data_IF_811930691629
#
_entry.id   IF_811930691629
#
_cell.length_a   1.000
_cell.length_b   1.000
_cell.length_c   1.000
_cell.angle_alpha   90.00
_cell.angle_beta   90.00
_cell.angle_gamma   90.00
#
_symmetry.space_group_name_H-M   'P 1'
#
loop_
_entity.id
_entity.type
_entity.pdbx_description
1 polymer ?
#
# COMPACT_ATOMS: atom_id res chain seq x y z
N UNK A 1 -25.54 -1.67 -5.94
CA UNK A 1 -25.18 -2.60 -7.36
C UNK A 1 -24.13 -2.37 -7.65
N UNK A 2 -22.72 -3.56 -7.88
CA UNK A 2 -21.90 -2.64 -8.74
C UNK A 2 -22.30 -2.69 -10.70
N UNK A 3 -21.36 -2.13 -11.32
CA UNK A 3 -21.38 -2.38 -12.62
C UNK A 3 -20.91 -4.08 -12.82
N UNK A 4 -20.84 -4.12 -14.29
CA UNK A 4 -20.69 -5.64 -14.60
C UNK A 4 -18.99 -5.24 -14.52
N UNK A 5 -18.90 -6.53 -14.47
CA UNK A 5 -17.24 -6.91 -14.78
C UNK A 5 -16.58 -6.54 -16.01
N UNK A 6 -15.20 -6.05 -15.92
CA UNK A 6 -14.77 -5.34 -17.11
C UNK A 6 -13.71 -6.33 -17.32
N UNK A 7 -13.57 -7.76 -16.54
CA UNK A 7 -11.99 -8.42 -16.54
C UNK A 7 -11.68 -8.85 -18.35
N UNK A 8 -12.85 -9.07 -18.89
CA UNK A 8 -12.99 -9.85 -20.36
C UNK A 8 -11.96 -8.70 -21.09
N UNK A 9 -12.34 -7.48 -20.63
CA UNK A 9 -11.38 -6.16 -21.75
C UNK A 9 -9.98 -6.10 -21.26
N UNK A 10 -9.39 -6.56 -20.32
CA UNK A 10 -7.95 -6.48 -19.79
C UNK A 10 -7.43 -7.68 -21.26
N UNK A 11 -6.07 -6.91 -21.13
CA UNK A 11 -5.21 -7.07 -22.11
C UNK A 11 -3.41 -7.34 -21.74
N UNK A 12 -3.68 -7.13 -20.52
CA UNK A 12 -2.42 -7.28 -19.80
C UNK A 12 -2.09 -8.36 -18.90
N UNK A 13 -0.95 -8.64 -18.87
CA UNK A 13 -0.81 -10.29 -17.81
C UNK A 13 -1.50 -10.14 -16.77
N UNK A 14 -2.20 -11.57 -16.62
CA UNK A 14 -2.83 -11.91 -15.58
C UNK A 14 -2.17 -11.91 -14.12
N UNK A 15 -0.98 -12.03 -14.16
CA UNK A 15 0.00 -12.33 -13.24
C UNK A 15 -0.36 -10.63 -12.34
N UNK A 16 -0.72 -9.46 -13.14
CA UNK A 16 -0.51 -7.80 -12.82
C UNK A 16 -1.51 -7.83 -12.22
N UNK A 17 -2.33 -8.58 -12.18
CA UNK A 17 -3.91 -8.64 -11.27
C UNK A 17 -3.87 -9.28 -10.39
N UNK A 18 -3.20 -10.09 -9.84
CA UNK A 18 -2.66 -11.13 -8.82
C UNK A 18 -2.32 -10.72 -7.75
N UNK A 19 -1.39 -10.15 -8.70
CA UNK A 19 -0.05 -9.42 -8.05
C UNK A 19 -0.90 -8.15 -7.10
N UNK A 20 -1.66 -7.32 -8.06
CA UNK A 20 -2.21 -5.99 -7.23
C UNK A 20 -3.31 -6.63 -6.47
N UNK A 21 -4.21 -8.11 -6.36
CA UNK A 21 -4.66 -8.30 -5.33
C UNK A 21 -3.90 -8.41 -4.08
N UNK A 22 -2.64 -9.42 -4.33
CA UNK A 22 -1.40 -9.11 -3.03
C UNK A 22 -1.23 -8.44 -2.82
N UNK A 23 -0.81 -7.22 -3.33
CA UNK A 23 -1.27 -5.38 -2.67
C UNK A 23 -2.08 -5.15 -1.77
N UNK A 24 -3.08 -5.54 -2.31
CA UNK A 24 -4.57 -5.21 -1.81
C UNK A 24 -4.25 -5.39 -0.27
N UNK A 25 -4.08 -7.33 0.16
CA UNK A 25 -3.88 -7.45 1.10
C UNK A 25 -2.93 -6.79 1.64
N UNK A 26 -1.87 -6.63 1.50
CA UNK A 26 -0.98 -5.73 1.82
C UNK A 26 -0.67 -4.11 2.59
N UNK A 27 -2.17 -3.79 2.19
CA UNK A 27 -2.91 -2.48 2.14
C UNK A 27 -3.38 -2.56 3.64
N UNK A 28 -4.79 -3.44 3.56
CA UNK A 28 -5.94 -4.15 4.45
C UNK A 28 -5.04 -3.98 5.56
N UNK A 29 -3.97 -5.18 5.00
CA UNK A 29 -3.74 -5.66 6.65
C UNK A 29 -2.90 -4.75 7.91
N UNK A 30 -2.10 -4.03 7.00
CA UNK A 30 -1.59 -2.70 7.91
C UNK A 30 -2.30 -1.85 8.12
N UNK A 31 -3.50 -1.49 7.56
CA UNK A 31 -4.48 -0.36 7.46
C UNK A 31 -5.48 -1.03 8.91
N UNK A 32 -5.72 -1.91 8.67
CA UNK A 32 -6.34 -2.61 10.18
C UNK A 32 -5.28 -2.79 11.48
N UNK A 33 -4.19 -3.12 11.43
CA UNK A 33 -3.39 -2.73 12.31
C UNK A 33 -3.03 -1.31 12.96
N UNK A 34 -3.27 -0.33 11.94
CA UNK A 34 -3.16 1.36 12.30
C UNK A 34 -3.98 1.87 12.74
N UNK A 35 -5.35 1.18 12.39
CA UNK A 35 -6.68 1.85 12.80
C UNK A 35 -7.11 0.83 14.20
N UNK A 36 -6.76 -0.57 14.15
CA UNK A 36 -7.75 -0.96 15.56
C UNK A 36 -6.33 -1.21 16.37
N UNK A 37 -5.66 -1.30 16.65
CA UNK A 37 -4.71 -1.96 17.79
C UNK A 37 -4.16 -0.08 18.04
N UNK A 38 -4.56 -0.63 20.01
CA UNK A 38 -4.46 0.40 20.57
C UNK A 38 -3.72 1.64 20.77
N UNK A 39 -2.55 1.31 20.13
CA UNK A 39 -0.86 1.98 19.99
C UNK A 39 -0.95 2.30 18.27
N UNK A 40 -1.92 1.85 17.18
CA UNK A 40 -1.86 1.76 15.93
C UNK A 40 -0.56 0.74 15.60
N UNK A 41 0.24 -0.10 16.34
CA UNK A 41 1.37 -0.36 16.07
C UNK A 41 2.62 0.53 16.00
N UNK A 42 2.76 1.57 16.76
CA UNK A 42 3.59 2.77 16.67
C UNK A 42 4.38 2.55 17.81
N UNK A 43 4.46 1.49 19.06
CA UNK A 43 4.88 0.79 20.39
C UNK A 43 5.26 -0.45 19.41
N UNK A 44 4.34 -1.28 19.62
CA UNK A 44 4.48 -2.95 19.64
C UNK A 44 4.92 -3.30 18.59
N UNK A 45 5.17 -2.90 17.40
CA UNK A 45 5.46 -3.38 16.00
C UNK A 45 6.54 -2.08 15.51
N UNK A 46 6.43 -0.84 15.44
CA UNK A 46 7.79 0.24 15.64
C UNK A 46 8.37 0.10 16.36
N UNK A 47 8.45 0.39 17.70
CA UNK A 47 9.17 0.26 18.65
C UNK A 47 9.40 1.71 19.03
N UNK A 48 8.21 2.53 18.42
CA UNK A 48 8.49 4.09 18.62
C UNK A 48 8.32 4.32 20.07
N UNK A 49 9.02 5.02 20.68
CA UNK A 49 8.95 6.32 22.16
C UNK A 49 8.26 7.27 21.81
N UNK A 50 6.47 7.30 21.78
CA UNK A 50 5.85 8.60 21.87
C UNK A 50 5.62 9.32 22.69
N UNK A 51 5.99 9.35 23.83
CA UNK A 51 6.11 10.56 25.05
C UNK A 51 5.08 11.06 24.84
N UNK A 52 5.47 12.63 24.89
CA UNK A 52 3.85 13.62 25.19
C UNK A 52 2.66 13.50 23.74
N UNK A 53 3.65 13.14 22.30
CA UNK A 53 2.54 12.80 21.22
C UNK A 53 1.93 11.91 21.11
N UNK A 54 1.80 10.64 22.21
CA UNK A 54 1.12 9.56 21.82
C UNK A 54 -0.18 9.69 21.13
N UNK A 55 -1.06 10.67 21.88
CA UNK A 55 -2.71 10.55 21.44
C UNK A 55 -2.80 11.16 19.99
N UNK A 56 -1.66 12.01 19.58
CA UNK A 56 -1.51 13.19 18.32
C UNK A 56 -0.92 11.64 17.20
N UNK A 57 -0.13 10.96 17.68
CA UNK A 57 0.54 9.74 17.06
C UNK A 57 -0.49 8.72 16.44
N UNK A 58 -1.47 8.06 17.79
CA UNK A 58 -2.27 7.23 17.55
C UNK A 58 -3.42 7.98 16.66
N UNK A 59 -3.86 8.91 16.75
CA UNK A 59 -5.05 9.63 15.84
C UNK A 59 -4.24 9.38 14.59
N UNK A 60 -3.30 9.89 14.26
CA UNK A 60 -2.85 10.11 13.15
C UNK A 60 -2.61 8.58 12.31
N UNK A 61 -2.54 7.62 12.88
CA UNK A 61 -1.52 6.17 12.65
C UNK A 61 -3.18 5.81 12.25
N UNK A 62 -4.09 5.82 12.51
CA UNK A 62 -5.79 5.66 12.71
C UNK A 62 -6.05 6.38 11.22
N UNK A 63 -6.07 7.68 11.16
CA UNK A 63 -6.06 8.20 10.19
C UNK A 63 -5.85 7.35 8.60
N UNK A 64 -4.33 7.08 9.16
CA UNK A 64 -3.63 6.05 8.12
C UNK A 64 -3.88 4.96 7.44
N UNK A 65 -4.48 4.78 8.99
CA UNK A 65 -5.09 3.14 8.78
C UNK A 65 -6.80 3.02 7.57
N UNK A 66 -7.17 4.01 8.03
CA UNK A 66 -8.62 4.56 7.63
C UNK A 66 -8.56 4.79 6.03
N UNK A 67 -7.70 5.15 5.75
CA UNK A 67 -7.33 5.81 4.17
C UNK A 67 -6.52 4.17 3.64
N UNK A 68 -5.51 3.73 4.22
CA UNK A 68 -5.19 2.11 3.14
C UNK A 68 -6.35 1.21 3.20
N UNK A 69 -6.84 1.17 4.37
CA UNK A 69 -8.00 0.01 4.40
C UNK A 69 -9.01 0.23 3.14
N UNK A 70 -9.47 1.51 2.94
CA UNK A 70 -10.43 1.72 1.55
C UNK A 70 -9.63 1.65 0.24
N UNK A 71 -8.29 2.12 0.31
CA UNK A 71 -6.90 1.97 -1.11
C UNK A 71 -6.93 0.82 -1.18
N UNK A 72 -6.71 -0.49 -0.32
CA UNK A 72 -6.56 -1.88 -0.35
C UNK A 72 -7.92 -2.58 -0.94
N UNK A 73 -9.47 -2.23 0.06
CA UNK A 73 -10.26 -2.24 -1.13
C UNK A 73 -10.35 -2.20 -2.38
N UNK A 74 -10.38 -0.70 -2.86
CA UNK A 74 -10.66 0.11 -4.17
C UNK A 74 -9.51 -1.25 -5.00
N UNK A 75 -7.90 -1.34 -4.87
CA UNK A 75 -7.11 -2.48 -5.40
C UNK A 75 -7.78 -3.63 -5.43
N UNK A 76 -8.11 -4.04 -4.62
CA UNK A 76 -8.91 -5.53 -4.40
C UNK A 76 -10.37 -5.62 -5.33
N UNK A 77 -11.18 -4.73 -4.95
CA UNK A 77 -12.16 -4.36 -6.51
C UNK A 77 -11.57 -4.38 -7.74
N UNK A 78 -10.67 -3.82 -7.96
CA UNK A 78 -10.14 -3.65 -9.48
C UNK A 78 -9.37 -5.13 -9.73
N UNK A 79 -8.17 -5.38 -9.29
CA UNK A 79 -7.75 -6.76 -9.26
C UNK A 79 -8.91 -7.75 -9.37
N UNK A 80 -9.68 -7.69 -9.46
CA UNK A 80 -10.81 -9.52 -8.92
C UNK A 80 -12.16 -8.44 -10.11
N UNK A 81 -12.55 -7.62 -9.79
CA UNK A 81 -13.97 -7.32 -11.06
C UNK A 81 -13.46 -6.02 -12.22
N UNK A 82 -12.40 -5.43 -12.24
CA UNK A 82 -12.20 -4.27 -13.23
C UNK A 82 -10.64 -4.07 -13.58
N UNK A 83 -9.88 -5.43 -14.28
CA UNK A 83 -9.17 -5.43 -14.32
C UNK A 83 -8.36 -4.82 -15.58
N UNK A 84 -9.25 -3.62 -16.44
CA UNK A 84 -8.47 -3.27 -17.35
C UNK A 84 -7.89 -1.73 -16.22
N UNK A 85 -8.23 -1.37 -14.83
CA UNK A 85 -8.08 -0.33 -13.98
C UNK A 85 -6.63 -0.99 -13.36
N UNK A 86 -5.80 -2.24 -13.74
CA UNK A 86 -4.81 -2.09 -13.17
C UNK A 86 -3.89 -2.13 -13.35
N UNK A 87 -3.54 -1.16 -15.19
CA UNK A 87 -2.05 -0.53 -14.60
C UNK A 87 -2.30 0.65 -13.71
N UNK A 88 -3.32 1.46 -13.97
CA UNK A 88 -3.45 2.34 -13.15
C UNK A 88 -3.06 2.40 -11.65
N UNK A 89 -3.49 1.46 -10.94
CA UNK A 89 -3.63 0.65 -9.69
C UNK A 89 -2.04 0.16 -9.01
N UNK A 90 -1.56 -0.07 -10.25
CA UNK A 90 -0.05 -0.32 -9.80
C UNK A 90 1.08 0.95 -10.21
N UNK A 91 0.28 1.68 -10.80
CA UNK A 91 1.23 2.94 -10.83
C UNK A 91 0.96 3.79 -9.59
N UNK A 92 -0.30 4.01 -9.30
CA UNK A 92 -0.59 4.47 -7.92
C UNK A 92 0.31 3.90 -6.79
N UNK A 93 0.74 2.50 -6.91
CA UNK A 93 0.87 2.05 -5.92
C UNK A 93 2.25 2.56 -5.86
N UNK A 94 2.98 2.41 -7.08
CA UNK A 94 4.49 2.28 -7.37
C UNK A 94 4.51 3.81 -6.73
N UNK A 95 3.60 5.21 -7.04
CA UNK A 95 4.04 6.59 -6.50
C UNK A 95 3.80 6.51 -4.94
N UNK A 96 2.71 5.76 -4.45
CA UNK A 96 2.89 5.43 -2.82
C UNK A 96 4.06 5.30 -2.60
N UNK A 97 4.43 4.22 -3.16
CA UNK A 97 5.92 3.41 -2.39
C UNK A 97 6.99 4.30 -2.74
N UNK A 98 7.21 5.14 -3.76
CA UNK A 98 8.19 5.85 -3.69
C UNK A 98 8.38 6.99 -2.71
N UNK A 99 6.99 7.62 -2.61
CA UNK A 99 7.06 8.88 -1.46
C UNK A 99 7.08 7.83 -0.16
N UNK A 100 6.62 7.39 0.22
CA UNK A 100 6.98 6.44 1.11
C UNK A 100 8.58 6.04 1.34
N UNK A 101 9.04 5.34 0.70
CA UNK A 101 10.54 5.34 0.75
C UNK A 101 11.26 6.86 0.65
N UNK A 102 11.22 7.97 0.15
CA UNK A 102 11.56 9.14 0.34
C UNK A 102 11.54 9.93 1.14
N UNK A 103 10.03 9.88 1.62
CA UNK A 103 10.13 10.27 3.40
C UNK A 103 10.70 9.24 4.72
N UNK A 104 10.97 7.94 4.62
CA UNK A 104 11.68 7.25 5.28
C UNK A 104 13.40 7.17 4.81
N UNK A 105 13.68 7.17 4.21
CA UNK A 105 15.24 7.23 4.11
C UNK A 105 16.07 8.62 3.32
N UNK A 106 15.29 9.37 2.80
CA UNK A 106 16.56 10.55 2.23
C UNK A 106 15.55 12.07 2.87
N UNK A 107 14.37 11.99 3.13
CA UNK A 107 14.03 13.43 3.61
C UNK A 107 13.72 13.33 4.97
N UNK A 108 12.22 13.00 5.54
CA UNK A 108 11.54 13.08 7.01
C UNK A 108 12.37 12.46 7.87
N UNK A 109 12.69 10.74 7.68
CA UNK A 109 13.19 9.76 9.15
C UNK A 109 14.69 9.76 8.37
N UNK A 110 15.56 10.32 7.40
CA UNK A 110 16.46 9.84 6.86
C UNK A 110 17.71 9.45 8.20
N UNK A 111 17.77 10.26 8.84
CA UNK A 111 18.19 10.10 10.26
C UNK A 111 17.68 9.34 11.30
N UNK A 112 16.86 8.55 11.11
CA UNK A 112 15.93 8.16 11.98
C UNK A 112 16.99 7.12 12.68
N UNK A 113 17.39 7.03 14.06
CA UNK A 113 17.53 5.57 14.73
C UNK A 113 17.51 4.30 14.45
N UNK A 114 16.25 4.22 14.15
CA UNK A 114 15.26 2.86 13.51
C UNK A 114 14.26 3.48 12.72
N UNK A 115 14.18 1.96 11.90
CA UNK A 115 13.27 2.14 10.83
C UNK A 115 12.19 0.89 10.89
N UNK A 116 11.11 1.75 10.90
CA UNK A 116 9.44 0.40 11.29
C UNK A 116 9.92 -0.44 9.95
N UNK A 117 9.36 -1.71 10.16
CA UNK A 117 9.35 -3.00 9.15
C UNK A 117 8.61 -2.27 7.71
N UNK A 118 7.91 -1.21 8.06
CA UNK A 118 6.91 -0.91 6.50
C UNK A 118 7.97 0.19 5.60
N UNK A 119 9.35 0.99 6.18
CA UNK A 119 10.28 1.64 5.19
C UNK A 119 10.81 0.58 4.72
N UNK A 120 11.30 -0.78 4.93
CA UNK A 120 11.93 -1.66 4.01
C UNK A 120 11.12 -2.44 3.32
N UNK A 121 9.76 -2.55 3.12
CA UNK A 121 8.92 -2.88 2.30
C UNK A 121 8.47 -2.11 1.36
N UNK A 122 8.53 -0.95 1.96
CA UNK A 122 8.26 0.35 -0.04
C UNK A 122 9.49 0.30 -0.76
N UNK A 123 10.92 -0.01 0.08
CA UNK A 123 11.75 -0.22 -0.75
C UNK A 123 11.93 -1.10 -1.65
N UNK A 124 11.59 -2.38 -1.36
CA UNK A 124 11.84 -3.71 -1.59
C UNK A 124 10.50 -4.21 -2.91
N UNK A 125 9.41 -3.32 -2.49
CA UNK A 125 8.06 -3.09 -3.22
C UNK A 125 8.35 -2.60 -4.58
N UNK A 126 8.88 -1.12 -4.17
CA UNK A 126 8.79 -0.03 -5.37
C UNK A 126 9.17 -0.83 -6.65
N UNK A 127 10.86 -1.60 -7.20
CA UNK A 127 10.87 -2.33 -8.13
C UNK A 127 9.92 -3.09 -8.72
N UNK A 128 9.47 -4.11 -7.50
CA UNK A 128 8.63 -5.51 -7.98
C UNK A 128 7.49 -4.27 -8.46
N UNK A 129 6.77 -3.63 -8.14
CA UNK A 129 5.25 -2.88 -8.20
C UNK A 129 5.75 -2.22 -10.10
N UNK A 130 7.28 -1.99 -10.12
CA UNK A 130 7.38 -1.72 -11.46
C UNK A 130 7.23 -2.94 -12.44
N UNK A 131 8.15 -3.95 -12.31
CA UNK A 131 7.68 -5.02 -12.96
C UNK A 131 6.75 -5.16 -13.58
N UNK A 132 5.66 -5.43 -12.54
CA UNK A 132 3.80 -5.96 -12.68
C UNK A 132 3.32 -4.55 -13.45
N UNK A 133 3.77 -3.59 -13.21
CA UNK A 133 2.94 -2.26 -14.08
C UNK A 133 3.72 -2.43 -15.36
N UNK A 134 4.73 -2.36 -15.72
CA UNK A 134 5.21 -2.80 -17.29
C UNK A 134 4.76 -3.96 -17.92
N UNK A 135 4.57 -5.52 -17.08
CA UNK A 135 3.86 -6.66 -17.68
C UNK A 135 2.18 -6.25 -18.06
N UNK A 136 1.94 -5.33 -16.89
CA UNK A 136 0.22 -4.74 -17.34
C UNK A 136 -0.11 -4.27 -18.39
N UNK A 137 0.69 -3.50 -19.33
CA UNK A 137 0.92 -2.74 -20.03
C UNK A 137 1.29 -3.39 -21.33
N UNK A 138 1.71 -4.81 -21.18
CA UNK A 138 1.97 -6.18 -22.53
C UNK A 138 1.25 -6.26 -23.34
N UNK A 139 0.86 -6.68 -23.94
CA UNK A 139 -0.87 -6.93 -24.58
C UNK A 139 0.20 -8.39 -24.84
N UNK A 140 -0.77 -9.26 -24.09
CA UNK A 140 -0.79 -10.53 -24.40
C UNK A 140 -1.79 -11.39 -24.91
#
# INVERSE_FOLDING_TARGET
MFPASTNDQYRGAAASAWFLALLAVGSIVPGCIHYFLPDGGAEVIAGLDLGASRSLVIGVFAWMGATQIAYGLAQLAIALRYRPLVPLFLLLALTERTLAAIAGWITKAAGAAHHPPEHYAVVVLAPIILIFLVLSLRRT
#
